data_IF_370455936028
#
_entry.id   IF_370455936028
#
_cell.length_a   1.000
_cell.length_b   1.000
_cell.length_c   1.000
_cell.angle_alpha   90.00
_cell.angle_beta   90.00
_cell.angle_gamma   90.00
#
_symmetry.space_group_name_H-M   'P 1'
#
loop_
_entity.id
_entity.type
_entity.pdbx_description
1 polymer ?
#
# COMPACT_ATOMS: atom_id res chain seq x y z
N UNK A 1 -11.71 54.68 -42.73
CA UNK A 1 -10.87 53.59 -42.09
C UNK A 1 -11.17 53.30 -40.70
N UNK A 2 -11.36 52.42 -40.20
CA UNK A 2 -12.20 51.89 -38.86
C UNK A 2 -11.06 52.06 -38.04
N UNK A 3 -11.64 52.53 -36.77
CA UNK A 3 -10.19 52.25 -35.76
C UNK A 3 -10.39 51.31 -35.01
N UNK A 4 -9.26 50.32 -35.69
CA UNK A 4 -8.89 49.02 -34.85
C UNK A 4 -8.12 48.96 -33.47
N UNK A 5 -7.67 49.98 -33.15
CA UNK A 5 -6.70 50.50 -31.57
C UNK A 5 -8.04 50.36 -30.37
N UNK A 6 -8.91 50.74 -30.99
CA UNK A 6 -10.34 50.42 -29.69
C UNK A 6 -10.28 48.90 -29.71
N UNK A 7 -10.96 48.41 -30.70
CA UNK A 7 -11.19 47.71 -30.70
C UNK A 7 -10.12 46.47 -30.15
N UNK A 8 -9.14 46.47 -30.39
CA UNK A 8 -7.80 45.61 -29.69
C UNK A 8 -7.66 45.74 -27.88
N UNK A 9 -7.74 47.06 -27.63
CA UNK A 9 -8.21 47.58 -26.55
C UNK A 9 -9.18 47.11 -25.45
N UNK A 10 -10.01 47.41 -26.21
CA UNK A 10 -11.41 46.43 -25.47
C UNK A 10 -11.04 44.82 -25.43
N UNK A 11 -10.74 44.50 -26.15
CA UNK A 11 -10.58 43.03 -26.34
C UNK A 11 -9.40 42.12 -25.65
N UNK A 12 -7.85 42.80 -25.54
CA UNK A 12 -7.12 43.15 -24.09
C UNK A 12 -7.62 43.52 -22.89
N UNK A 13 -8.13 44.41 -22.76
CA UNK A 13 -9.15 44.72 -21.56
C UNK A 13 -9.95 43.48 -21.05
N UNK A 14 -10.95 42.44 -21.62
CA UNK A 14 -11.55 41.38 -21.54
C UNK A 14 -11.04 40.24 -21.59
N UNK A 15 -9.79 40.44 -21.96
CA UNK A 15 -8.95 38.75 -21.86
C UNK A 15 -7.82 39.11 -20.61
N UNK A 16 -7.93 40.33 -19.93
CA UNK A 16 -7.11 40.28 -19.02
C UNK A 16 -8.22 40.10 -17.58
N UNK A 17 -9.38 40.60 -17.90
CA UNK A 17 -10.44 39.99 -16.96
C UNK A 17 -10.79 38.93 -16.75
N UNK A 18 -10.53 38.42 -17.79
CA UNK A 18 -10.47 36.89 -18.11
C UNK A 18 -9.88 36.02 -17.14
N UNK A 19 -8.62 36.56 -16.99
CA UNK A 19 -7.47 35.76 -16.81
C UNK A 19 -7.75 35.84 -15.36
N UNK A 20 -7.62 36.88 -14.93
CA UNK A 20 -7.80 37.69 -13.44
C UNK A 20 -9.04 36.94 -12.92
N UNK A 21 -9.65 36.68 -13.71
CA UNK A 21 -11.36 35.50 -13.40
C UNK A 21 -10.67 34.10 -12.60
N UNK A 22 -9.85 33.33 -13.88
CA UNK A 22 -9.19 32.04 -14.07
C UNK A 22 -8.84 31.85 -12.83
N UNK A 23 -7.66 32.59 -11.99
CA UNK A 23 -6.70 33.17 -11.46
C UNK A 23 -7.09 32.92 -10.15
N UNK A 24 -7.89 33.55 -9.91
CA UNK A 24 -8.94 33.71 -8.89
C UNK A 24 -9.94 32.38 -8.62
N UNK A 25 -9.88 32.08 -9.05
CA UNK A 25 -10.75 30.84 -9.29
C UNK A 25 -9.80 29.38 -9.24
N UNK A 26 -8.68 29.28 -9.62
CA UNK A 26 -8.50 28.46 -9.23
C UNK A 26 -7.20 28.95 -7.96
N UNK A 27 -6.67 29.92 -7.50
CA UNK A 27 -6.43 30.13 -6.22
C UNK A 27 -7.50 29.47 -4.79
N UNK A 28 -8.60 30.06 -5.19
CA UNK A 28 -9.73 29.43 -4.30
C UNK A 28 -9.37 27.96 -4.19
N UNK A 29 -9.60 27.27 -5.63
CA UNK A 29 -9.73 25.93 -5.71
C UNK A 29 -8.09 25.50 -5.23
N UNK A 30 -7.47 25.78 -5.07
CA UNK A 30 -5.93 25.45 -4.23
C UNK A 30 -6.23 25.44 -2.68
N UNK A 31 -6.52 26.93 -2.32
CA UNK A 31 -7.20 26.54 -0.95
C UNK A 31 -8.36 26.04 -0.07
N UNK A 32 -9.31 25.55 -1.08
CA UNK A 32 -9.72 24.36 -0.90
C UNK A 32 -9.40 23.00 -0.41
N UNK A 33 -8.67 22.70 -1.32
CA UNK A 33 -7.70 21.63 -1.46
C UNK A 33 -6.72 21.51 -0.66
N UNK A 34 -6.11 22.17 0.20
CA UNK A 34 -5.23 22.40 1.11
C UNK A 34 -6.18 22.22 2.63
N UNK A 35 -7.47 23.07 2.89
CA UNK A 35 -8.31 22.95 3.71
C UNK A 35 -8.54 21.59 3.82
N UNK A 36 -9.04 20.69 2.71
CA UNK A 36 -9.67 19.34 2.82
C UNK A 36 -8.43 18.44 3.30
N UNK A 37 -7.34 18.55 2.66
CA UNK A 37 -6.05 17.63 2.82
C UNK A 37 -6.05 18.23 4.46
N UNK A 38 -5.42 19.03 5.16
CA UNK A 38 -5.21 19.51 6.05
C UNK A 38 -6.55 18.82 7.24
N UNK A 39 -7.65 18.89 7.19
CA UNK A 39 -8.32 18.24 8.03
C UNK A 39 -8.54 16.79 8.13
N UNK A 40 -8.54 16.18 6.30
CA UNK A 40 -8.31 14.77 6.64
C UNK A 40 -7.02 14.37 7.35
N UNK A 41 -5.78 14.99 7.08
CA UNK A 41 -4.67 14.91 7.78
C UNK A 41 -4.57 14.80 9.54
N UNK A 42 -5.45 15.90 9.97
CA UNK A 42 -5.80 15.84 11.28
C UNK A 42 -6.75 14.70 12.46
N UNK A 43 -8.07 14.02 11.12
CA UNK A 43 -8.74 13.67 11.84
C UNK A 43 -7.93 12.06 11.55
N UNK A 44 -7.31 11.85 10.54
CA UNK A 44 -6.44 10.12 10.40
C UNK A 44 -5.22 10.59 11.85
N UNK A 45 -4.66 11.72 11.88
CA UNK A 45 -3.78 11.65 13.22
C UNK A 45 -4.57 11.59 14.72
N UNK A 46 -5.54 12.04 14.73
CA UNK A 46 -6.55 12.20 15.89
C UNK A 46 -7.52 10.48 15.70
N UNK A 47 -7.26 9.85 15.15
CA UNK A 47 -7.53 8.51 14.69
C UNK A 47 -6.09 7.22 15.49
N UNK A 48 -5.23 7.70 15.01
CA UNK A 48 -4.06 7.22 14.94
C UNK A 48 -3.75 7.18 16.67
N UNK A 49 -3.71 8.17 17.31
CA UNK A 49 -3.30 9.01 18.59
C UNK A 49 -4.24 7.89 19.60
N UNK A 50 -5.66 8.13 18.63
CA UNK A 50 -6.51 7.08 19.90
C UNK A 50 -6.80 5.68 20.04
N UNK A 51 -6.01 4.83 18.59
CA UNK A 51 -5.84 3.52 18.33
C UNK A 51 -4.13 3.18 19.45
N UNK A 52 -3.39 4.65 19.39
CA UNK A 52 -1.89 3.87 19.87
C UNK A 52 -2.37 4.33 21.59
N UNK A 53 -3.28 5.40 21.85
CA UNK A 53 -3.31 4.89 23.59
C UNK A 53 -4.41 3.67 24.01
N UNK A 54 -5.32 3.04 22.72
CA UNK A 54 -6.14 1.85 23.65
C UNK A 54 -4.75 0.71 23.15
N UNK A 55 -4.07 0.81 22.40
CA UNK A 55 -2.69 -0.31 22.42
C UNK A 55 -2.10 -0.32 23.85
N UNK A 56 -1.85 0.79 24.60
CA UNK A 56 -1.09 1.14 25.66
C UNK A 56 -2.29 0.36 26.91
N UNK A 57 -2.82 1.05 26.51
CA UNK A 57 -4.35 0.33 27.77
C UNK A 57 -4.09 -0.82 27.52
N UNK A 58 -4.64 -2.06 26.40
CA UNK A 58 -4.27 -3.02 26.05
C UNK A 58 -3.30 -3.60 26.59
N UNK A 59 -1.78 -3.25 26.44
CA UNK A 59 -0.61 -3.69 26.99
C UNK A 59 -0.44 -3.15 28.65
N UNK A 60 -0.97 -2.53 29.61
CA UNK A 60 -1.06 -2.09 30.73
C UNK A 60 -2.21 -3.41 31.20
N UNK A 61 -3.06 -3.38 31.02
CA UNK A 61 -3.77 -4.71 31.06
C UNK A 61 -3.43 -5.70 30.74
N UNK A 62 -2.60 -6.34 30.18
CA UNK A 62 -2.38 -7.79 29.95
C UNK A 62 -1.09 -8.38 31.05
N UNK A 63 -0.31 -6.38 31.36
CA UNK A 63 0.75 -6.63 31.91
C UNK A 63 -0.20 -6.64 33.83
N UNK A 64 -1.29 -6.30 34.04
CA UNK A 64 -2.25 -6.20 35.45
C UNK A 64 -3.20 -7.10 35.62
N UNK A 65 -2.59 -8.27 34.74
CA UNK A 65 -3.37 -9.77 35.21
C UNK A 65 -2.74 -10.48 36.36
N UNK A 66 -3.57 -10.27 37.48
CA UNK A 66 -2.84 -11.37 38.60
C UNK A 66 -2.88 -12.69 38.14
N UNK A 67 -1.79 -13.57 37.76
CA UNK A 67 -1.74 -15.08 37.57
C UNK A 67 -2.52 -15.18 39.09
N UNK A 68 -4.01 -15.62 38.74
CA UNK A 68 -4.65 -16.03 40.10
C UNK A 68 -5.76 -16.98 39.62
N UNK A 69 -5.30 -17.91 39.00
CA UNK A 69 -6.05 -19.16 38.75
C UNK A 69 -5.57 -20.18 38.09
N UNK A 70 -4.50 -20.63 38.00
CA UNK A 70 -4.01 -22.05 37.54
C UNK A 70 -3.94 -22.85 38.67
N UNK A 71 -4.85 -23.74 38.75
CA UNK A 71 -4.49 -24.87 39.85
C UNK A 71 -3.59 -26.27 39.39
N UNK A 72 -2.74 -26.45 40.19
CA UNK A 72 -1.63 -27.96 39.48
C UNK A 72 -2.88 -28.90 39.81
N UNK A 73 -2.78 -29.71 39.49
CA UNK A 73 -2.94 -31.19 40.08
C UNK A 73 -3.14 -32.18 38.88
N UNK A 74 -1.93 -33.59 38.66
CA UNK A 74 -2.51 -34.43 38.60
C UNK A 74 -2.42 -35.72 37.09
N UNK A 75 -1.25 -35.53 36.87
CA UNK A 75 -0.89 -36.71 35.98
C UNK A 75 -1.13 -38.08 36.40
N UNK A 76 -1.54 -38.99 35.72
CA UNK A 76 -0.97 -40.52 35.64
C UNK A 76 -0.56 -41.30 34.62
N UNK A 77 0.61 -41.46 34.84
CA UNK A 77 0.94 -42.45 33.54
C UNK A 77 0.26 -43.52 33.04
N UNK A 78 0.27 -43.61 31.60
CA UNK A 78 -0.49 -44.77 30.84
C UNK A 78 0.19 -44.81 29.28
N UNK A 79 1.22 -45.59 29.03
CA UNK A 79 2.35 -46.19 27.93
C UNK A 79 0.85 -46.99 27.03
N UNK A 80 0.85 -46.92 25.99
CA UNK A 80 2.17 -47.19 25.06
C UNK A 80 1.38 -47.39 23.66
N UNK A 81 1.81 -46.76 22.15
CA UNK A 81 2.58 -47.89 21.07
C UNK A 81 2.23 -47.73 20.14
N UNK A 82 3.05 -47.10 18.94
CA UNK A 82 3.35 -47.24 17.39
C UNK A 82 1.77 -46.59 16.75
N UNK A 83 2.18 -46.02 15.42
CA UNK A 83 3.69 -46.38 14.44
C UNK A 83 3.85 -44.89 13.60
N UNK A 84 5.15 -44.69 13.34
CA UNK A 84 6.15 -43.92 12.47
C UNK A 84 5.81 -45.02 11.09
N UNK A 85 6.28 -44.40 10.22
CA UNK A 85 7.25 -44.76 9.43
C UNK A 85 7.82 -43.19 9.10
N UNK A 86 9.27 -43.38 9.52
CA UNK A 86 10.04 -42.23 9.24
C UNK A 86 10.97 -42.63 8.10
N UNK A 87 10.76 -41.38 7.36
CA UNK A 87 12.24 -41.34 6.15
C UNK A 87 12.45 -39.78 6.01
N UNK A 88 13.62 -39.04 6.50
CA UNK A 88 14.47 -38.09 6.03
C UNK A 88 13.95 -36.56 6.21
N UNK A 89 14.48 -35.86 6.89
CA UNK A 89 15.08 -34.53 6.85
C UNK A 89 16.58 -34.65 6.15
N UNK A 90 16.52 -33.42 5.82
CA UNK A 90 16.92 -32.36 5.83
C UNK A 90 17.48 -31.14 4.64
N UNK A 91 16.38 -30.23 4.85
CA UNK A 91 16.55 -28.57 4.08
C UNK A 91 15.70 -27.84 4.98
N UNK A 92 16.57 -26.45 5.82
CA UNK A 92 16.19 -25.31 6.08
C UNK A 92 16.03 -24.68 4.60
N UNK A 93 14.65 -24.80 3.76
CA UNK A 93 14.17 -24.19 3.14
C UNK A 93 13.45 -22.93 3.97
N UNK A 94 14.80 -21.88 3.92
CA UNK A 94 14.17 -20.79 4.23
C UNK A 94 13.01 -20.08 2.92
N UNK A 95 12.01 -20.71 3.32
CA UNK A 95 10.12 -20.23 3.05
C UNK A 95 10.14 -19.03 2.92
N UNK A 96 9.98 -18.19 2.19
CA UNK A 96 9.96 -16.56 2.47
C UNK A 96 8.52 -16.57 3.69
N UNK A 97 8.75 -15.52 4.82
CA UNK A 97 7.69 -15.75 5.73
C UNK A 97 6.31 -14.99 5.08
N UNK A 98 6.46 -14.54 4.45
CA UNK A 98 5.83 -13.11 3.42
C UNK A 98 4.87 -13.91 2.55
N UNK A 99 3.92 -13.86 1.81
CA UNK A 99 3.17 -13.86 0.78
C UNK A 99 3.96 -12.82 -0.46
N UNK A 100 4.37 -13.56 -1.77
CA UNK A 100 4.44 -13.18 -2.49
C UNK A 100 4.14 -11.81 -2.99
N UNK A 101 2.62 -11.66 -3.14
CA UNK A 101 2.00 -10.11 -3.17
C UNK A 101 2.13 -8.99 -2.54
N UNK A 102 2.49 -9.56 -1.12
CA UNK A 102 2.96 -8.31 0.02
C UNK A 102 4.30 -8.13 0.19
N UNK A 103 5.05 -9.28 -0.29
CA UNK A 103 6.63 -8.72 -0.65
C UNK A 103 6.82 -7.71 -2.14
N UNK A 104 6.00 -8.20 -3.20
CA UNK A 104 6.04 -7.27 -3.89
C UNK A 104 6.08 -5.95 -4.08
N UNK A 105 4.62 -5.58 -3.20
CA UNK A 105 3.61 -4.27 -2.84
C UNK A 105 4.78 -4.20 -2.17
N UNK A 106 5.19 -4.59 -0.82
CA UNK A 106 6.52 -3.90 0.23
C UNK A 106 7.37 -3.34 -0.57
N UNK A 107 7.80 -3.77 -1.70
CA UNK A 107 8.92 -3.42 -2.37
C UNK A 107 8.73 -1.90 -2.94
N UNK A 108 7.79 -2.46 -3.66
CA UNK A 108 7.72 -0.99 -4.97
C UNK A 108 7.52 0.50 -3.95
N UNK A 109 6.81 0.03 -2.66
CA UNK A 109 6.73 1.15 -1.61
C UNK A 109 8.37 1.50 -0.57
N UNK A 110 8.99 0.61 -0.70
CA UNK A 110 10.21 1.11 -0.28
C UNK A 110 11.16 1.18 -1.45
N UNK A 111 11.06 0.90 -2.93
CA UNK A 111 12.28 1.07 -3.53
C UNK A 111 11.66 1.84 -4.89
N UNK A 112 10.05 2.16 -4.85
CA UNK A 112 9.68 2.57 -5.99
C UNK A 112 9.95 2.17 -7.51
N UNK A 113 9.15 3.00 -8.03
CA UNK A 113 8.94 1.89 -9.98
C UNK A 113 9.95 1.17 -9.88
N UNK A 114 9.59 0.02 -10.37
CA UNK A 114 10.99 -1.31 -10.77
C UNK A 114 10.09 -2.11 -12.00
N UNK A 115 10.81 -2.35 -12.68
CA UNK A 115 10.95 -3.20 -13.70
C UNK A 115 10.47 -4.30 -13.54
N UNK A 116 9.59 -5.65 -14.34
CA UNK A 116 9.38 -6.58 -13.92
C UNK A 116 10.09 -7.40 -13.99
N UNK A 117 11.60 -7.38 -14.93
CA UNK A 117 12.65 -8.02 -14.60
C UNK A 117 13.40 -7.86 -13.51
N UNK A 118 13.54 -6.48 -12.92
CA UNK A 118 14.21 -6.11 -11.47
C UNK A 118 13.48 -7.21 -10.71
N UNK A 119 12.22 -6.93 -10.91
CA UNK A 119 10.77 -7.36 -9.43
C UNK A 119 11.39 -9.39 -9.48
N UNK A 120 11.29 -9.58 -10.79
CA UNK A 120 11.96 -11.26 -10.90
C UNK A 120 13.06 -11.49 -10.75
N UNK A 121 14.32 -10.40 -10.35
CA UNK A 121 15.87 -11.06 -9.75
C UNK A 121 15.69 -11.00 -8.62
N UNK A 122 14.75 -10.08 -7.78
CA UNK A 122 14.41 -9.77 -6.41
C UNK A 122 14.02 -11.21 -6.02
N UNK A 123 12.68 -11.78 -6.22
CA UNK A 123 12.42 -12.85 -6.28
C UNK A 123 13.39 -14.42 -6.08
N UNK A 124 13.99 -14.03 -7.05
CA UNK A 124 14.66 -15.17 -6.95
C UNK A 124 16.14 -15.25 -5.84
N UNK A 125 16.38 -13.98 -5.96
CA UNK A 125 17.03 -13.56 -4.75
C UNK A 125 16.76 -14.00 -3.25
N UNK A 126 15.55 -13.80 -2.87
CA UNK A 126 14.69 -13.64 -2.04
C UNK A 126 13.99 -15.28 -1.65
N UNK A 127 14.61 -15.92 -2.45
CA UNK A 127 14.02 -18.18 -2.44
C UNK A 127 13.05 -17.92 -2.59
N UNK A 128 11.85 -17.03 -3.40
CA UNK A 128 10.68 -17.23 -3.40
C UNK A 128 10.08 -18.39 -4.98
N UNK A 129 11.17 -18.73 -5.67
CA UNK A 129 11.29 -19.52 -6.47
C UNK A 129 12.83 -19.86 -6.92
N UNK A 130 12.75 -21.31 -7.02
CA UNK A 130 14.22 -22.36 -7.34
C UNK A 130 14.58 -22.08 -8.99
N UNK A 131 13.87 -21.52 -10.01
CA UNK A 131 14.38 -21.53 -11.20
C UNK A 131 13.57 -20.12 -11.83
N UNK A 132 14.37 -19.45 -13.01
CA UNK A 132 14.19 -18.34 -13.69
C UNK A 132 12.65 -18.38 -14.48
N UNK A 133 12.92 -19.74 -14.77
CA UNK A 133 10.88 -19.15 -15.29
C UNK A 133 9.87 -19.29 -14.92
N UNK A 134 10.35 -20.75 -13.74
CA UNK A 134 9.05 -20.38 -12.78
C UNK A 134 8.63 -19.14 -11.90
N UNK A 135 10.04 -18.38 -11.96
CA UNK A 135 9.66 -16.80 -11.13
C UNK A 135 9.13 -16.22 -12.60
N UNK A 136 9.76 -16.06 -13.30
CA UNK A 136 9.05 -15.20 -14.56
C UNK A 136 7.19 -15.27 -14.79
N UNK A 137 6.37 -16.95 -14.50
CA UNK A 137 5.24 -16.89 -14.88
C UNK A 137 4.74 -16.61 -13.37
N UNK A 138 5.33 -16.83 -12.52
CA UNK A 138 4.93 -16.69 -10.55
C UNK A 138 4.70 -14.90 -10.50
N UNK A 139 6.00 -13.95 -10.84
CA UNK A 139 5.93 -12.51 -10.38
C UNK A 139 5.07 -12.00 -11.54
N UNK A 140 4.80 -12.83 -12.97
CA UNK A 140 4.04 -12.21 -13.81
C UNK A 140 2.60 -12.22 -13.31
N UNK A 141 1.80 -13.25 -12.68
CA UNK A 141 0.36 -13.95 -12.41
C UNK A 141 0.26 -13.17 -10.87
N UNK A 142 1.25 -12.78 -10.17
CA UNK A 142 1.23 -12.34 -9.28
C UNK A 142 0.88 -10.33 -9.50
N UNK A 143 1.75 -10.09 -10.20
CA UNK A 143 1.46 -8.66 -10.66
C UNK A 143 0.38 -8.46 -11.44
N UNK A 144 -0.22 -9.09 -11.77
CA UNK A 144 -1.70 -9.01 -12.47
C UNK A 144 -2.55 -8.75 -11.39
N UNK A 145 -2.61 -9.96 -10.54
CA UNK A 145 -3.42 -9.84 -9.47
C UNK A 145 -3.34 -8.72 -8.67
N UNK A 146 -2.13 -8.19 -8.00
CA UNK A 146 -2.27 -7.08 -7.18
C UNK A 146 -2.35 -5.84 -8.07
N UNK A 147 -1.75 -5.83 -9.14
CA UNK A 147 -2.50 -4.82 -10.33
C UNK A 147 -4.07 -4.78 -10.03
N UNK A 148 -4.75 -5.75 -10.56
CA UNK A 148 -6.57 -6.09 -10.42
C UNK A 148 -6.71 -5.40 -9.13
N UNK A 149 -6.30 -5.89 -8.21
CA UNK A 149 -7.00 -5.61 -6.69
C UNK A 149 -6.41 -3.77 -6.34
N UNK A 150 -6.00 -3.48 -7.51
CA UNK A 150 -5.25 -1.86 -7.07
C UNK A 150 -4.14 -1.80 -5.58
N UNK A 151 -3.54 -2.40 -5.13
CA UNK A 151 -2.27 -2.87 -4.78
C UNK A 151 -1.34 -1.81 -5.38
N UNK A 152 -1.14 -2.42 -6.40
CA UNK A 152 -0.21 -1.43 -7.26
C UNK A 152 -0.64 -1.25 -8.82
N UNK A 153 0.07 -0.32 -9.66
CA UNK A 153 -0.16 0.40 -10.77
C UNK A 153 1.00 -0.30 -11.88
N UNK A 154 0.16 -0.55 -12.90
CA UNK A 154 1.61 -0.50 -14.16
C UNK A 154 1.42 1.34 -14.81
N UNK A 155 2.75 1.15 -15.20
CA UNK A 155 2.53 2.88 -15.83
C UNK A 155 2.84 2.45 -17.18
N UNK A 156 2.94 3.49 -18.01
CA UNK A 156 3.18 3.72 -19.72
C UNK A 156 4.22 3.01 -20.06
N UNK A 157 5.57 3.02 -19.47
CA UNK A 157 6.46 2.29 -19.75
C UNK A 157 6.45 0.93 -19.81
N UNK A 158 5.35 0.56 -18.72
CA UNK A 158 5.66 -0.80 -18.47
C UNK A 158 6.18 -1.29 -17.17
N UNK A 159 6.83 -0.04 -16.23
CA UNK A 159 7.34 -0.73 -15.26
C UNK A 159 6.07 -0.21 -14.11
N UNK A 160 6.06 -1.01 -12.97
CA UNK A 160 5.25 -0.97 -11.82
C UNK A 160 5.36 0.07 -10.92
N UNK A 161 4.85 0.30 -10.31
CA UNK A 161 4.65 1.21 -8.94
C UNK A 161 3.71 1.43 -8.13
N UNK A 162 3.92 2.03 -6.50
CA UNK A 162 2.81 1.76 -5.66
C UNK A 162 1.48 2.75 -6.25
N UNK A 163 0.46 2.10 -5.80
CA UNK A 163 -0.80 2.72 -5.90
C UNK A 163 -0.48 4.05 -5.35
N UNK A 164 -1.37 5.20 -6.44
CA UNK A 164 -1.36 6.35 -5.12
C UNK A 164 -2.79 6.41 -4.74
N UNK A 165 -2.84 7.55 -3.68
CA UNK A 165 -4.25 7.66 -3.40
C UNK A 165 -5.17 8.46 -4.26
N UNK A 166 -4.86 8.49 -5.11
CA UNK A 166 -5.62 9.18 -6.49
C UNK A 166 -6.15 7.97 -6.92
N UNK A 167 -5.62 6.82 -6.97
CA UNK A 167 -6.01 5.57 -7.88
C UNK A 167 -7.21 4.91 -7.23
N UNK A 168 -6.72 4.70 -5.63
CA UNK A 168 -8.29 4.10 -5.27
C UNK A 168 -9.22 4.23 -4.92
N UNK A 169 -9.61 6.06 -5.21
CA UNK A 169 -10.76 6.83 -4.88
C UNK A 169 -11.39 6.65 -6.38
N UNK A 170 -10.76 5.83 -7.24
CA UNK A 170 -11.01 5.95 -9.02
C UNK A 170 -11.92 4.73 -8.72
N UNK A 171 -11.48 3.64 -8.21
CA UNK A 171 -12.01 2.19 -8.18
C UNK A 171 -13.55 1.97 -7.38
N UNK A 172 -13.34 2.92 -6.23
CA UNK A 172 -14.68 3.05 -5.66
C UNK A 172 -15.77 3.69 -6.23
N UNK A 173 -15.88 4.19 -7.07
CA UNK A 173 -16.73 4.91 -7.86
C UNK A 173 -17.23 4.25 -8.93
N UNK A 174 -16.60 3.38 -9.14
CA UNK A 174 -16.79 2.29 -10.83
C UNK A 174 -17.68 1.28 -10.24
N UNK A 175 -18.18 1.06 -8.92
CA UNK A 175 -19.29 0.11 -8.33
C UNK A 175 -20.37 0.36 -7.79
#
# INVERSE_FOLDING_TARGET
MRDIRGDLQDRAALLEEQLNTHEAQYEKLIEQLKREHETRLEDLRAELEAVNRLMELELRRIETVPAGQRTPAREPMGQAVHQQPQHAQPQPQRQPQLPLADFLVRKLNEAGAMSRDDLRRLTLQEGYFADADTADRGVQTTLINVVKAGLIRQLPNGNFAPATVLDTIRLRRAM
#
